data_IF_969037670665
#
_entry.id   IF_969037670665
#
_cell.length_a   1.000
_cell.length_b   1.000
_cell.length_c   1.000
_cell.angle_alpha   90.00
_cell.angle_beta   90.00
_cell.angle_gamma   90.00
#
_symmetry.space_group_name_H-M   'P 1'
#
loop_
_entity.id
_entity.type
_entity.pdbx_description
1 polymer ?
#
# COMPACT_ATOMS: atom_id res chain seq x y z
N UNK A 1 -10.08 41.97 23.01
CA UNK A 1 -11.60 41.70 23.28
C UNK A 1 -11.81 40.76 22.92
N UNK A 2 -12.45 39.28 23.27
CA UNK A 2 -11.38 38.74 24.80
C UNK A 2 -10.76 37.60 23.73
N UNK A 3 -9.85 37.27 24.68
CA UNK A 3 -9.00 35.79 24.09
C UNK A 3 -9.57 34.83 24.73
N UNK A 4 -9.69 33.70 24.33
CA UNK A 4 -10.38 32.35 24.57
C UNK A 4 -9.73 31.34 25.19
N UNK A 5 -9.22 31.40 26.85
CA UNK A 5 -8.77 31.06 27.81
C UNK A 5 -9.82 29.33 27.60
N UNK A 6 -8.58 27.95 27.30
CA UNK A 6 -9.42 27.12 27.70
C UNK A 6 -9.13 26.32 29.16
N UNK A 7 -9.99 26.31 29.94
CA UNK A 7 -9.85 25.69 31.21
C UNK A 7 -9.79 24.48 30.75
N UNK A 8 -8.49 23.58 31.47
CA UNK A 8 -8.37 22.44 31.66
C UNK A 8 -9.15 22.17 33.11
N UNK A 9 -10.17 21.13 32.71
CA UNK A 9 -10.55 20.58 34.31
C UNK A 9 -9.75 19.39 34.74
N UNK A 10 -9.06 19.47 35.48
CA UNK A 10 -8.27 18.16 36.64
C UNK A 10 -9.37 17.56 36.69
N UNK A 11 -9.45 15.58 36.43
CA UNK A 11 -10.09 14.97 37.29
C UNK A 11 -9.33 14.06 38.15
N UNK A 12 -9.82 14.55 39.73
CA UNK A 12 -9.23 14.27 40.51
C UNK A 12 -9.99 12.97 41.11
N UNK A 13 -8.73 11.67 40.91
CA UNK A 13 -9.68 10.33 41.09
C UNK A 13 -9.06 10.10 42.70
N UNK A 14 -9.59 10.32 44.03
CA UNK A 14 -8.90 10.00 44.74
C UNK A 14 -8.84 8.27 45.00
N UNK A 15 -8.20 7.92 45.64
CA UNK A 15 -8.32 6.18 46.30
C UNK A 15 -8.90 6.10 47.26
N UNK A 16 -9.51 5.01 47.65
CA UNK A 16 -10.39 5.39 49.28
C UNK A 16 -9.64 3.24 49.03
N UNK A 17 -8.90 3.27 50.46
CA UNK A 17 -8.42 2.26 50.80
C UNK A 17 -9.48 1.31 51.26
N UNK A 18 -10.04 0.51 50.83
CA UNK A 18 -11.02 -0.94 51.25
C UNK A 18 -9.90 -1.26 52.34
N UNK A 19 -9.85 -1.74 53.67
CA UNK A 19 -9.53 -2.83 54.44
C UNK A 19 -10.47 -3.91 54.41
N UNK A 20 -9.77 -4.67 53.80
CA UNK A 20 -10.93 -5.77 53.71
C UNK A 20 -10.28 -7.18 54.53
N UNK A 21 -10.34 -7.83 56.09
CA UNK A 21 -9.74 -8.32 56.40
C UNK A 21 -9.63 -10.21 55.95
N UNK A 22 -8.45 -10.69 55.92
CA UNK A 22 -7.73 -11.62 55.68
C UNK A 22 -8.86 -13.22 56.55
N UNK A 23 -9.62 -14.35 55.71
CA UNK A 23 -9.87 -14.84 56.09
C UNK A 23 -9.23 -16.20 55.24
N UNK A 24 -9.40 -17.47 56.51
CA UNK A 24 -8.09 -18.79 55.89
C UNK A 24 -9.60 -19.65 55.42
N UNK A 25 -8.15 -19.84 53.98
CA UNK A 25 -8.96 -21.27 52.93
C UNK A 25 -9.38 -22.09 53.37
N UNK A 26 -10.22 -22.61 53.09
CA UNK A 26 -10.77 -24.12 52.89
C UNK A 26 -10.81 -24.78 51.66
N UNK A 27 -10.40 -25.77 50.88
CA UNK A 27 -10.55 -26.90 50.32
C UNK A 27 -9.92 -26.14 48.93
N UNK A 28 -8.54 -26.82 48.29
CA UNK A 28 -9.09 -27.50 47.62
C UNK A 28 -9.93 -27.69 46.13
N UNK A 29 -9.42 -26.61 45.21
CA UNK A 29 -9.90 -26.40 43.95
C UNK A 29 -8.80 -26.83 43.10
N UNK A 30 -8.98 -28.22 42.61
CA UNK A 30 -8.18 -28.37 40.79
C UNK A 30 -7.48 -27.69 40.44
N UNK A 31 -6.37 -27.31 40.04
CA UNK A 31 -5.85 -25.94 39.02
C UNK A 31 -6.56 -26.92 37.47
N UNK A 32 -7.51 -26.13 37.29
CA UNK A 32 -8.04 -26.38 35.38
C UNK A 32 -7.02 -26.46 34.95
N UNK A 33 -6.22 -26.98 34.13
CA UNK A 33 -4.79 -27.42 33.15
C UNK A 33 -5.16 -25.62 32.46
N UNK A 34 -3.72 -25.50 32.08
CA UNK A 34 -3.81 -24.56 31.16
C UNK A 34 -3.78 -25.23 29.92
N UNK A 35 -4.36 -26.11 29.51
CA UNK A 35 -4.60 -27.13 28.65
C UNK A 35 -5.59 -26.48 27.41
N UNK A 36 -6.49 -25.49 27.24
CA UNK A 36 -7.33 -24.14 26.79
C UNK A 36 -6.39 -23.48 26.25
N UNK A 37 -5.20 -24.06 25.90
CA UNK A 37 -4.47 -23.59 24.46
C UNK A 37 -5.48 -23.13 23.30
N UNK A 38 -6.38 -22.50 23.31
CA UNK A 38 -6.90 -21.82 22.17
C UNK A 38 -5.84 -22.47 20.95
N UNK A 39 -6.79 -23.51 20.47
CA UNK A 39 -6.25 -23.94 19.05
C UNK A 39 -5.55 -23.23 18.39
N UNK A 40 -4.36 -23.65 17.78
CA UNK A 40 -3.20 -22.37 17.12
C UNK A 40 -3.92 -22.55 15.49
N UNK A 41 -4.55 -21.29 15.48
CA UNK A 41 -5.13 -21.03 14.34
C UNK A 41 -4.46 -21.54 12.58
N UNK A 42 -4.49 -22.45 12.00
CA UNK A 42 -3.77 -22.63 10.76
C UNK A 42 -3.94 -21.97 9.99
N UNK A 43 -3.00 -21.14 9.17
CA UNK A 43 -2.89 -20.35 7.46
C UNK A 43 -3.71 -21.39 6.88
N UNK A 44 -4.72 -20.52 6.13
CA UNK A 44 -5.15 -20.98 4.68
C UNK A 44 -4.23 -21.36 3.77
N UNK A 45 -4.41 -21.88 2.51
CA UNK A 45 -3.50 -22.38 1.35
C UNK A 45 -3.36 -20.99 0.59
N UNK A 46 -2.53 -20.62 -0.09
CA UNK A 46 -2.06 -19.38 -0.81
C UNK A 46 -3.32 -19.52 -2.00
N UNK A 47 -3.78 -18.49 -2.55
CA UNK A 47 -4.82 -18.44 -3.46
C UNK A 47 -3.84 -18.59 -5.11
N UNK A 48 -2.50 -18.85 -5.21
CA UNK A 48 -2.02 -19.24 -6.14
C UNK A 48 -2.65 -20.97 -6.41
N UNK A 49 -3.03 -21.75 -5.57
CA UNK A 49 -2.93 -22.74 -5.83
C UNK A 49 -4.66 -23.01 -6.56
N UNK A 50 -5.66 -21.77 -6.27
CA UNK A 50 -6.75 -21.83 -6.94
C UNK A 50 -6.92 -20.97 -8.31
N UNK A 51 -5.82 -20.15 -8.49
CA UNK A 51 -5.91 -19.71 -10.01
C UNK A 51 -5.92 -20.23 -11.20
N UNK A 52 -6.57 -19.81 -12.38
CA UNK A 52 -6.40 -20.75 -13.55
C UNK A 52 -5.26 -19.95 -14.32
N UNK A 53 -4.68 -20.78 -15.20
CA UNK A 53 -3.89 -20.26 -16.61
C UNK A 53 -4.40 -19.15 -17.14
N UNK A 54 -5.38 -18.96 -17.38
CA UNK A 54 -6.20 -18.12 -18.58
C UNK A 54 -6.73 -16.92 -17.87
N UNK A 55 -6.45 -16.72 -16.75
CA UNK A 55 -7.35 -15.75 -15.46
C UNK A 55 -6.65 -14.33 -15.93
N UNK A 56 -8.12 -13.65 -16.04
CA UNK A 56 -7.76 -12.12 -16.47
C UNK A 56 -6.45 -11.40 -15.36
N UNK A 57 -5.01 -11.35 -15.58
CA UNK A 57 -4.17 -10.40 -14.63
C UNK A 57 -4.39 -9.32 -14.15
N UNK A 58 -4.53 -8.21 -14.35
CA UNK A 58 -5.41 -7.01 -14.37
C UNK A 58 -6.49 -7.01 -12.85
N UNK A 59 -7.43 -8.03 -12.77
CA UNK A 59 -8.05 -8.14 -11.60
C UNK A 59 -7.29 -8.63 -10.49
N UNK A 60 -6.71 -10.00 -10.93
CA UNK A 60 -5.14 -10.10 -9.72
C UNK A 60 -4.93 -8.65 -9.12
N UNK A 61 -4.34 -8.14 -9.78
CA UNK A 61 -3.59 -6.85 -9.43
C UNK A 61 -3.87 -5.91 -10.41
N UNK A 62 -4.99 -5.17 -9.31
CA UNK A 62 -5.28 -3.84 -10.20
C UNK A 62 -4.55 -2.57 -10.06
N UNK A 63 -3.69 -2.30 -8.68
CA UNK A 63 -3.68 -1.26 -8.59
C UNK A 63 -1.24 -1.47 -7.89
N UNK A 64 -0.85 -0.10 -7.84
CA UNK A 64 -0.21 -0.71 -7.06
C UNK A 64 0.00 -1.25 -5.45
N UNK A 65 0.62 -2.19 -5.19
CA UNK A 65 0.43 -3.01 -4.04
C UNK A 65 1.97 -3.39 -3.54
N UNK A 66 2.36 -3.76 -2.54
CA UNK A 66 3.45 -4.52 -2.48
C UNK A 66 3.86 -5.97 -2.79
N UNK A 67 4.62 -6.36 -2.92
CA UNK A 67 4.74 -8.16 -3.53
C UNK A 67 3.75 -8.99 -2.48
N UNK A 68 3.10 -9.68 -2.71
CA UNK A 68 2.32 -10.67 -2.23
C UNK A 68 2.23 -11.59 -2.80
N UNK A 69 3.68 -13.07 -2.19
CA UNK A 69 3.64 -14.22 -2.53
C UNK A 69 2.41 -14.68 -2.76
N UNK A 70 1.75 -15.14 -1.76
CA UNK A 70 0.10 -16.05 -2.00
C UNK A 70 -0.78 -15.52 -2.55
N UNK A 71 -0.62 -14.57 -3.54
CA UNK A 71 -1.19 -14.06 -4.91
C UNK A 71 -0.96 -13.99 -6.72
N UNK A 72 1.17 -14.48 -6.01
CA UNK A 72 1.35 -14.32 -7.38
C UNK A 72 1.90 -15.23 -7.84
N UNK A 73 1.45 -16.21 -8.87
CA UNK A 73 1.39 -17.40 -9.24
C UNK A 73 2.68 -17.76 -9.66
N UNK A 74 3.96 -16.84 -9.51
CA UNK A 74 5.48 -17.45 -10.40
C UNK A 74 5.96 -17.83 -9.31
N UNK A 75 7.03 -18.82 -9.55
CA UNK A 75 8.23 -19.61 -8.57
C UNK A 75 9.16 -18.57 -8.51
N UNK A 76 8.86 -16.94 -8.20
CA UNK A 76 10.15 -16.11 -8.23
C UNK A 76 11.13 -16.44 -6.97
N UNK A 77 12.64 -16.36 -7.16
CA UNK A 77 13.47 -16.29 -6.09
C UNK A 77 14.53 -15.10 -6.17
N UNK A 78 14.63 -14.52 -5.16
CA UNK A 78 15.76 -13.70 -5.47
C UNK A 78 16.76 -13.38 -3.70
N UNK A 79 17.93 -13.18 -4.06
CA UNK A 79 19.22 -13.12 -2.99
C UNK A 79 20.36 -13.82 -3.14
N UNK A 80 21.03 -12.96 -2.56
CA UNK A 80 22.48 -13.28 -3.00
C UNK A 80 22.73 -15.48 -2.39
N UNK A 81 23.13 -16.01 -3.26
CA UNK A 81 22.67 -17.84 -2.83
C UNK A 81 24.37 -18.05 -2.33
N UNK A 82 23.84 -18.82 -0.91
CA UNK A 82 25.21 -19.68 -0.06
C UNK A 82 26.12 -20.47 -1.16
N UNK A 83 27.44 -20.47 -0.80
CA UNK A 83 28.28 -21.83 -1.78
C UNK A 83 27.42 -22.69 -1.56
N UNK A 84 27.13 -23.20 -3.27
CA UNK A 84 26.14 -24.53 -3.46
C UNK A 84 24.91 -24.26 -3.46
N UNK A 85 24.24 -23.52 -2.56
CA UNK A 85 23.12 -22.67 -2.69
C UNK A 85 21.79 -22.41 -3.72
N UNK A 86 21.13 -22.22 -3.76
CA UNK A 86 19.73 -21.63 -4.07
C UNK A 86 19.42 -20.38 -3.64
N UNK A 87 18.99 -19.51 -4.48
CA UNK A 87 18.04 -18.25 -4.14
C UNK A 87 16.68 -18.66 -2.90
N UNK A 88 16.68 -17.65 -2.00
CA UNK A 88 15.65 -17.73 -1.07
C UNK A 88 14.44 -17.55 -2.17
N UNK A 89 13.33 -18.65 -1.83
CA UNK A 89 12.20 -18.59 -2.02
C UNK A 89 11.29 -17.41 -2.23
N UNK A 90 9.99 -16.68 -2.51
CA UNK A 90 9.00 -15.60 -2.60
C UNK A 90 8.65 -15.45 -1.14
N UNK A 91 8.28 -16.88 -0.40
CA UNK A 91 7.92 -16.85 0.53
C UNK A 91 9.35 -16.26 2.07
N UNK A 92 7.98 -14.90 2.56
CA UNK A 92 9.26 -14.20 3.37
C UNK A 92 10.41 -13.84 3.26
N UNK A 93 10.39 -13.01 2.15
CA UNK A 93 11.28 -12.90 1.25
C UNK A 93 11.58 -11.52 1.02
N UNK A 94 12.08 -10.75 2.13
CA UNK A 94 11.72 -9.07 2.23
C UNK A 94 13.05 -8.40 1.36
N UNK A 95 13.30 -8.92 0.37
CA UNK A 95 14.01 -8.14 -0.70
C UNK A 95 12.71 -8.36 -1.82
N UNK A 96 12.42 -8.71 -2.11
CA UNK A 96 10.99 -8.75 -3.00
C UNK A 96 9.78 -7.85 -2.42
N UNK A 97 9.83 -7.16 -1.06
CA UNK A 97 8.71 -6.59 -0.40
C UNK A 97 9.38 -4.84 -1.19
N UNK A 98 10.50 -4.90 -1.31
CA UNK A 98 11.49 -3.80 -1.80
C UNK A 98 11.94 -3.35 -2.68
N UNK A 99 11.16 -4.19 -3.79
CA UNK A 99 10.99 -4.01 -4.96
C UNK A 99 9.85 -3.11 -5.81
N UNK A 100 9.52 -2.00 -6.09
CA UNK A 100 8.40 -1.17 -6.65
C UNK A 100 8.04 -2.13 -7.95
N UNK A 101 7.30 -3.22 -7.73
CA UNK A 101 7.03 -3.95 -8.70
C UNK A 101 5.91 -2.98 -10.26
N UNK A 102 5.99 -3.60 -11.19
CA UNK A 102 4.95 -3.37 -12.17
C UNK A 102 4.06 -4.29 -12.59
N UNK A 103 3.63 -5.44 -11.83
CA UNK A 103 2.27 -5.97 -11.49
C UNK A 103 0.99 -5.69 -11.82
N UNK A 104 0.70 -4.48 -12.06
CA UNK A 104 -0.54 -3.74 -12.00
C UNK A 104 -0.50 -2.94 -13.30
N UNK A 105 0.69 -2.98 -13.84
CA UNK A 105 1.17 -2.16 -15.25
C UNK A 105 1.56 -3.23 -16.41
N UNK A 106 0.92 -4.25 -16.40
CA UNK A 106 1.44 -5.18 -17.82
C UNK A 106 0.91 -4.49 -18.78
N UNK A 107 1.20 -5.06 -20.17
CA UNK A 107 0.98 -4.51 -21.52
C UNK A 107 -0.87 -4.93 -21.70
N UNK A 108 -1.14 -5.97 -21.19
CA UNK A 108 -2.67 -5.97 -20.98
C UNK A 108 -3.88 -4.96 -20.26
N UNK A 109 -3.51 -4.61 -18.92
CA UNK A 109 -3.87 -3.78 -18.26
C UNK A 109 -3.91 -1.99 -18.96
N UNK A 110 -2.46 -1.72 -19.48
CA UNK A 110 -2.24 -0.37 -20.30
C UNK A 110 -3.42 -0.73 -21.35
N UNK A 111 -3.32 -1.55 -22.08
CA UNK A 111 -4.17 -1.57 -23.30
C UNK A 111 -5.73 -0.83 -23.16
N UNK A 112 -5.97 -1.97 -21.83
CA UNK A 112 -7.60 -1.72 -21.05
C UNK A 112 -8.12 -0.46 -20.58
N UNK A 113 -6.39 0.05 -20.07
CA UNK A 113 -6.65 1.57 -19.46
C UNK A 113 -6.90 2.55 -20.70
N UNK A 114 -5.99 2.69 -21.44
CA UNK A 114 -5.61 3.77 -22.60
C UNK A 114 -7.38 3.46 -23.03
N UNK A 115 -7.56 2.13 -23.45
CA UNK A 115 -8.84 2.37 -24.67
C UNK A 115 -10.19 3.03 -23.28
N UNK A 116 -10.21 3.07 -22.06
CA UNK A 116 -11.04 3.74 -21.55
C UNK A 116 -10.61 5.12 -21.27
N UNK A 117 -9.16 5.61 -21.25
CA UNK A 117 -8.87 6.84 -21.19
C UNK A 117 -8.92 7.62 -22.49
N UNK A 118 -9.24 7.34 -23.62
CA UNK A 118 -9.73 7.39 -25.34
C UNK A 118 -10.72 8.80 -24.82
N UNK A 119 -11.79 8.70 -24.09
CA UNK A 119 -12.79 9.42 -24.36
C UNK A 119 -12.68 10.83 -23.46
N UNK A 120 -11.65 10.94 -22.91
CA UNK A 120 -11.13 12.18 -22.39
C UNK A 120 -10.23 12.84 -23.30
N UNK A 121 -9.52 12.63 -24.01
CA UNK A 121 -8.92 13.16 -24.97
C UNK A 121 -9.41 13.64 -25.83
N UNK A 122 -8.91 15.18 -26.69
CA UNK A 122 -9.30 15.43 -27.55
C UNK A 122 -8.36 15.60 -29.06
N UNK A 123 -8.78 15.22 -30.06
CA UNK A 123 -7.86 15.20 -31.03
C UNK A 123 -7.43 16.45 -31.48
N UNK A 124 -5.85 16.73 -31.62
CA UNK A 124 -4.80 17.88 -32.06
C UNK A 124 -5.27 18.09 -33.68
N UNK A 125 -5.45 19.58 -33.79
CA UNK A 125 -5.90 20.60 -35.03
C UNK A 125 -4.98 20.09 -36.14
N UNK A 126 -5.42 19.28 -37.58
CA UNK A 126 -4.82 18.95 -38.42
C UNK A 126 -4.02 19.55 -39.38
N UNK A 127 -4.62 21.27 -39.07
CA UNK A 127 -3.81 22.27 -40.02
C UNK A 127 -2.29 22.75 -39.18
N UNK A 128 -2.28 22.13 -38.06
CA UNK A 128 -0.92 22.61 -36.83
C UNK A 128 0.02 21.59 -37.24
N UNK A 129 0.39 21.03 -38.30
CA UNK A 129 1.48 19.74 -38.92
C UNK A 129 2.73 19.87 -38.71
N UNK A 130 2.60 21.18 -38.74
CA UNK A 130 4.65 22.07 -38.96
C UNK A 130 4.83 22.58 -37.66
N UNK A 131 5.93 22.92 -37.03
CA UNK A 131 6.16 24.13 -36.07
C UNK A 131 5.99 25.52 -36.69
N UNK A 132 6.80 25.88 -38.10
CA UNK A 132 6.40 26.53 -39.21
C UNK A 132 4.73 27.34 -38.99
N UNK A 133 4.00 26.38 -38.78
CA UNK A 133 1.97 26.89 -38.83
C UNK A 133 2.09 27.25 -37.32
N UNK A 134 2.27 26.58 -36.35
CA UNK A 134 2.40 26.81 -35.01
C UNK A 134 3.10 27.93 -34.83
N UNK A 135 4.21 28.96 -35.45
CA UNK A 135 4.75 29.75 -35.28
C UNK A 135 4.28 31.15 -35.64
N UNK A 136 3.76 30.77 -37.27
CA UNK A 136 2.72 32.04 -37.87
C UNK A 136 1.33 32.11 -37.15
N UNK A 137 0.81 31.27 -36.33
CA UNK A 137 -0.75 31.33 -35.95
C UNK A 137 -0.54 31.80 -34.46
N UNK A 138 0.43 30.93 -34.02
CA UNK A 138 0.06 31.44 -32.28
C UNK A 138 1.95 31.75 -32.24
N UNK A 139 2.24 33.37 -32.21
CA UNK A 139 3.77 33.59 -31.84
C UNK A 139 4.54 33.73 -30.34
N UNK A 140 3.49 33.44 -29.64
CA UNK A 140 3.63 33.80 -28.67
C UNK A 140 3.77 32.00 -27.71
N UNK A 141 4.87 31.84 -26.72
CA UNK A 141 5.00 30.95 -26.19
C UNK A 141 4.99 31.29 -24.87
N UNK A 142 3.93 30.17 -23.70
CA UNK A 142 3.87 30.50 -22.31
C UNK A 142 4.97 28.70 -21.65
N UNK A 143 5.91 28.92 -21.05
CA UNK A 143 6.19 28.20 -20.56
C UNK A 143 5.93 28.09 -19.46
N UNK A 144 5.54 26.60 -18.75
CA UNK A 144 5.17 26.52 -17.56
C UNK A 144 5.76 25.17 -16.60
N UNK A 145 6.74 25.20 -15.35
CA UNK A 145 6.78 23.80 -14.95
C UNK A 145 6.22 23.21 -13.34
N UNK A 146 5.93 22.16 -13.78
CA UNK A 146 5.51 21.41 -12.63
C UNK A 146 5.94 20.26 -12.21
N UNK A 147 6.31 20.18 -10.75
CA UNK A 147 6.50 19.54 -9.93
C UNK A 147 6.01 18.50 -9.13
N UNK A 148 6.28 17.45 -9.38
CA UNK A 148 4.97 15.98 -8.19
C UNK A 148 6.83 15.16 -7.35
N UNK A 149 6.54 15.12 -6.19
CA UNK A 149 7.61 14.72 -5.10
C UNK A 149 6.47 14.13 -4.10
N UNK A 150 7.12 13.00 -3.58
CA UNK A 150 6.60 12.06 -2.19
C UNK A 150 6.87 13.01 -1.77
N UNK A 151 5.68 13.42 -0.50
CA UNK A 151 5.06 14.10 1.19
C UNK A 151 4.11 14.54 0.80
N UNK A 152 4.35 15.00 2.34
CA UNK A 152 2.49 15.63 2.47
C UNK A 152 2.47 17.24 2.11
N UNK A 153 3.39 17.74 1.45
CA UNK A 153 3.53 19.16 0.93
C UNK A 153 3.61 18.99 -0.87
N UNK A 154 2.98 19.91 -1.24
CA UNK A 154 2.27 19.75 -2.97
C UNK A 154 3.11 21.20 -2.93
N UNK A 155 3.97 21.82 -2.18
CA UNK A 155 3.96 23.32 -2.38
C UNK A 155 5.41 23.07 -3.05
N UNK A 156 5.81 23.71 -4.24
CA UNK A 156 7.30 24.11 -4.28
C UNK A 156 7.54 25.15 -5.01
N UNK A 157 8.58 26.17 -4.90
CA UNK A 157 8.48 27.43 -5.14
C UNK A 157 9.05 28.10 -6.58
N UNK A 158 9.69 26.61 -6.99
CA UNK A 158 10.15 26.81 -8.51
C UNK A 158 9.13 26.58 -8.89
N UNK A 159 8.27 26.25 -9.12
CA UNK A 159 6.87 26.38 -10.13
C UNK A 159 6.73 27.90 -10.73
N UNK A 160 6.73 29.21 -9.73
CA UNK A 160 6.31 30.48 -9.76
C UNK A 160 7.53 30.65 -10.86
N UNK A 161 8.30 30.49 -11.18
CA UNK A 161 9.81 31.15 -11.82
C UNK A 161 8.90 30.67 -13.46
#
# INVERSE_FOLDING_TARGET
MPCSRFSLRAFSTAVTQATYARRPSPHTGERTSKSERRMRRQALPPRTEKMSVDQDWPSVYPVAVPFKPSAVPLPVRMGYPVKKGIPMAKEGNLQLLKIPNFLHLTPVAIKKHCQALKDFCTEWPAALDSDEKCAKHFPIEIATADYVSSGPSVRNPKAQE
#
